data_IF_687040521276
#
_entry.id   IF_687040521276
#
_cell.length_a   1.000
_cell.length_b   1.000
_cell.length_c   1.000
_cell.angle_alpha   90.00
_cell.angle_beta   90.00
_cell.angle_gamma   90.00
#
_symmetry.space_group_name_H-M   'P 1'
#
loop_
_entity.id
_entity.type
_entity.pdbx_description
1 polymer ?
#
# COMPACT_ATOMS: atom_id res chain seq x y z
N UNK A 1 3.58 31.62 -16.31
CA UNK A 1 4.20 30.29 -15.69
C UNK A 1 2.49 29.07 -16.07
N UNK A 2 1.37 29.87 -16.18
CA UNK A 2 0.30 29.50 -16.70
C UNK A 2 0.39 27.86 -17.63
N UNK A 3 0.57 28.91 -18.94
CA UNK A 3 0.74 27.72 -20.23
C UNK A 3 1.52 25.91 -20.15
N UNK A 4 2.56 26.34 -19.22
CA UNK A 4 3.85 25.36 -19.04
C UNK A 4 2.91 24.03 -18.11
N UNK A 5 2.07 24.24 -17.12
CA UNK A 5 1.00 23.15 -16.26
C UNK A 5 -0.03 22.73 -17.21
N UNK A 6 -0.13 23.25 -18.41
CA UNK A 6 -1.39 22.89 -19.51
C UNK A 6 -0.76 21.94 -20.09
N UNK A 7 0.62 22.15 -20.78
CA UNK A 7 1.76 20.49 -21.66
C UNK A 7 1.87 20.11 -20.91
N UNK A 8 2.13 20.32 -19.49
CA UNK A 8 2.48 19.03 -18.76
C UNK A 8 1.59 17.53 -18.50
N UNK A 9 0.27 18.04 -18.37
CA UNK A 9 -0.68 17.31 -18.20
C UNK A 9 -1.30 16.52 -19.53
N UNK A 10 -1.50 17.17 -20.45
CA UNK A 10 -1.53 16.90 -22.02
C UNK A 10 -1.15 15.61 -22.14
N UNK A 11 0.01 14.57 -21.74
CA UNK A 11 0.04 13.04 -21.77
C UNK A 11 -1.16 12.43 -21.12
N UNK A 12 -1.51 12.66 -20.13
CA UNK A 12 -2.39 12.16 -19.21
C UNK A 12 -3.83 12.05 -19.61
N UNK A 13 -4.48 13.06 -20.79
CA UNK A 13 -5.32 12.63 -21.34
C UNK A 13 -5.54 11.69 -22.15
N UNK A 14 -4.30 11.52 -23.07
CA UNK A 14 -4.04 10.10 -23.48
C UNK A 14 -4.20 8.86 -23.22
N UNK A 15 -4.36 9.25 -21.53
CA UNK A 15 -4.17 7.68 -21.16
C UNK A 15 -5.90 6.75 -21.02
N UNK A 16 -6.80 8.51 -21.14
CA UNK A 16 -8.16 8.06 -20.96
C UNK A 16 -9.23 8.20 -21.91
N UNK A 17 -8.24 7.71 -23.33
CA UNK A 17 -8.70 7.80 -24.50
C UNK A 17 -8.25 6.97 -25.13
N UNK A 18 -8.51 5.79 -25.15
CA UNK A 18 -7.62 4.87 -26.03
C UNK A 18 -7.33 5.28 -27.25
N UNK A 19 -5.74 4.83 -28.03
CA UNK A 19 -5.22 5.07 -28.79
C UNK A 19 -6.50 4.50 -30.12
N UNK A 20 -7.32 5.47 -30.86
CA UNK A 20 -7.53 5.48 -32.21
C UNK A 20 -6.58 5.86 -33.38
N UNK A 21 -5.86 4.95 -33.57
CA UNK A 21 -5.21 5.17 -34.81
C UNK A 21 -4.66 3.87 -35.48
N UNK A 22 -5.57 3.11 -36.39
CA UNK A 22 -5.43 2.76 -37.61
C UNK A 22 -4.31 3.44 -38.55
N UNK A 23 -3.11 2.58 -38.77
CA UNK A 23 -2.03 2.08 -40.05
C UNK A 23 -1.70 3.74 -40.58
N UNK A 24 -0.34 3.83 -39.83
CA UNK A 24 0.70 4.99 -41.20
C UNK A 24 1.53 3.72 -41.86
N UNK A 25 1.49 3.20 -42.39
CA UNK A 25 1.76 3.12 -43.53
C UNK A 25 3.36 3.00 -44.02
N UNK A 26 4.36 2.25 -44.59
CA UNK A 26 5.44 2.48 -45.09
C UNK A 26 6.51 3.01 -44.74
N UNK A 27 7.63 2.05 -43.53
CA UNK A 27 9.03 1.80 -43.83
C UNK A 27 9.77 0.62 -43.11
N UNK A 28 9.39 -0.47 -43.28
CA UNK A 28 9.39 -1.69 -42.53
C UNK A 28 11.29 -1.91 -42.17
N UNK A 29 11.64 -0.68 -42.50
CA UNK A 29 13.47 -0.85 -41.81
C UNK A 29 13.67 0.78 -40.97
N UNK A 30 13.01 1.75 -40.61
CA UNK A 30 12.96 2.50 -39.90
C UNK A 30 12.16 2.47 -38.58
N UNK A 31 10.90 0.98 -38.79
CA UNK A 31 10.54 0.48 -37.54
C UNK A 31 11.39 -0.11 -36.64
N UNK A 32 12.36 -0.95 -37.33
CA UNK A 32 13.06 -1.96 -36.59
C UNK A 32 13.83 -1.54 -35.63
N UNK A 33 14.48 0.24 -36.43
CA UNK A 33 15.64 0.96 -35.58
C UNK A 33 15.20 1.39 -34.52
N UNK A 34 14.04 2.19 -34.91
CA UNK A 34 13.17 2.67 -33.60
C UNK A 34 13.13 1.82 -32.53
N UNK A 35 12.63 0.79 -32.73
CA UNK A 35 12.55 -0.32 -32.04
C UNK A 35 13.81 -0.74 -31.16
N UNK A 36 14.91 -0.85 -31.67
CA UNK A 36 15.68 -1.52 -31.12
C UNK A 36 16.50 -0.32 -30.33
N UNK A 37 16.33 0.90 -30.86
CA UNK A 37 17.11 2.05 -29.78
C UNK A 37 16.10 2.27 -28.64
N UNK A 38 14.35 2.01 -28.94
CA UNK A 38 13.64 2.06 -27.54
C UNK A 38 14.31 1.03 -26.93
N UNK A 39 14.29 -0.02 -27.41
CA UNK A 39 14.72 -1.11 -26.24
C UNK A 39 16.04 -1.14 -25.75
N UNK A 40 17.12 -0.13 -26.48
CA UNK A 40 18.53 -0.01 -25.96
C UNK A 40 18.15 1.10 -24.75
N UNK A 41 17.39 2.09 -24.99
CA UNK A 41 17.04 3.30 -23.90
C UNK A 41 16.39 2.37 -22.98
N UNK A 42 15.69 1.42 -22.98
CA UNK A 42 14.74 1.09 -22.01
C UNK A 42 15.97 0.14 -21.06
N UNK A 43 16.55 -0.48 -21.74
CA UNK A 43 18.08 -1.06 -21.25
C UNK A 43 19.50 -0.56 -20.19
N UNK A 44 19.58 0.71 -20.98
CA UNK A 44 20.27 2.25 -20.35
C UNK A 44 19.16 2.81 -19.30
N UNK A 45 18.07 2.52 -18.36
CA UNK A 45 17.52 3.40 -17.31
C UNK A 45 18.78 2.85 -16.76
N UNK A 46 19.19 4.30 -16.33
CA UNK A 46 20.39 3.76 -14.95
C UNK A 46 19.22 3.07 -13.56
N UNK A 47 20.03 2.25 -13.26
CA UNK A 47 18.99 1.54 -11.89
C UNK A 47 19.02 2.80 -11.19
N UNK A 48 17.90 2.87 -10.77
CA UNK A 48 17.19 4.11 -9.58
C UNK A 48 17.99 4.14 -8.54
N UNK A 49 18.56 5.60 -8.40
CA UNK A 49 19.59 5.54 -7.02
C UNK A 49 19.11 5.03 -5.98
N UNK A 50 19.74 4.02 -5.16
CA UNK A 50 19.58 3.06 -3.75
C UNK A 50 18.79 3.80 -2.97
N UNK A 51 19.53 5.26 -2.72
CA UNK A 51 18.78 6.73 -2.35
C UNK A 51 17.32 6.88 -2.14
N UNK A 52 16.36 6.46 -3.17
CA UNK A 52 15.27 6.45 -3.39
C UNK A 52 14.76 4.97 -3.60
N UNK A 53 15.31 4.11 -3.32
CA UNK A 53 14.55 3.05 -2.81
C UNK A 53 13.79 2.69 -1.69
N UNK A 54 12.36 3.30 -1.86
CA UNK A 54 11.20 3.06 -0.73
C UNK A 54 11.70 1.91 -0.61
N UNK A 55 11.60 1.48 0.94
CA UNK A 55 12.02 0.18 1.21
C UNK A 55 10.89 -0.71 1.08
N UNK A 56 10.27 -1.23 0.04
CA UNK A 56 9.75 -2.68 0.50
C UNK A 56 10.16 -3.46 1.02
N UNK A 57 10.12 -2.90 2.54
CA UNK A 57 10.36 -3.74 3.31
C UNK A 57 9.43 -5.42 3.06
N UNK A 58 10.07 -6.50 2.65
CA UNK A 58 9.29 -7.89 2.35
C UNK A 58 8.16 -7.85 3.46
N UNK A 59 6.56 -8.11 3.51
CA UNK A 59 5.99 -8.42 4.36
C UNK A 59 6.53 -9.57 5.03
N UNK A 60 6.38 -9.61 6.22
CA UNK A 60 7.28 -10.58 7.10
C UNK A 60 5.89 -11.86 7.16
N UNK A 61 6.33 -12.73 6.41
CA UNK A 61 5.01 -13.63 6.83
C UNK A 61 4.45 -13.90 8.27
N UNK A 62 3.73 -14.24 8.65
CA UNK A 62 2.78 -14.02 9.77
C UNK A 62 2.91 -15.54 10.18
N UNK A 63 3.22 -15.93 11.87
CA UNK A 63 3.51 -17.81 11.82
C UNK A 63 1.85 -17.99 11.26
N UNK A 64 2.00 -19.55 10.52
CA UNK A 64 1.04 -20.34 10.32
C UNK A 64 -0.11 -20.56 11.86
N UNK A 65 -0.85 -20.34 11.64
CA UNK A 65 -1.99 -20.99 13.16
C UNK A 65 -3.21 -21.69 12.54
N UNK A 66 -4.21 -22.37 12.79
CA UNK A 66 -5.07 -22.65 12.80
C UNK A 66 -6.24 -21.30 12.71
N UNK A 67 -7.56 -21.57 12.18
CA UNK A 67 -8.84 -20.95 12.24
C UNK A 67 -9.22 -20.44 13.72
N UNK A 68 -9.10 -21.52 14.62
CA UNK A 68 -9.93 -21.38 16.22
C UNK A 68 -8.85 -20.50 16.71
N UNK A 69 -7.31 -21.00 16.47
CA UNK A 69 -5.98 -20.13 16.92
C UNK A 69 -6.32 -18.41 16.72
N UNK A 70 -6.47 -18.37 15.48
CA UNK A 70 -6.83 -16.51 14.86
C UNK A 70 -8.05 -16.32 15.49
N UNK A 71 -9.06 -17.01 15.91
CA UNK A 71 -10.60 -16.36 16.23
C UNK A 71 -10.11 -16.20 17.73
N UNK A 72 -9.62 -16.97 18.78
CA UNK A 72 -9.26 -16.76 19.71
C UNK A 72 -8.19 -15.19 19.91
N UNK A 73 -6.95 -15.56 19.05
CA UNK A 73 -6.69 -14.48 18.96
C UNK A 73 -7.26 -12.74 19.01
N UNK A 74 -7.91 -13.16 17.63
CA UNK A 74 -8.86 -11.61 17.30
C UNK A 74 -9.62 -11.10 18.40
N UNK A 75 -10.17 -12.14 18.88
CA UNK A 75 -10.58 -11.69 20.13
C UNK A 75 -10.39 -11.57 21.68
N UNK A 76 -8.97 -11.69 22.13
CA UNK A 76 -8.18 -10.98 23.13
C UNK A 76 -7.67 -9.71 22.67
N UNK A 77 -8.04 -9.69 21.50
CA UNK A 77 -7.13 -8.43 20.42
C UNK A 77 -8.33 -7.44 21.09
N UNK A 78 -9.58 -7.91 20.59
CA UNK A 78 -10.42 -6.72 20.73
C UNK A 78 -11.20 -6.66 22.25
N UNK A 79 -10.80 -7.98 22.92
CA UNK A 79 -10.68 -7.30 24.32
C UNK A 79 -9.85 -6.03 25.53
N UNK A 80 -8.35 -6.17 24.39
CA UNK A 80 -7.77 -5.26 25.24
C UNK A 80 -7.79 -3.61 24.83
N UNK A 81 -9.00 -3.31 24.81
CA UNK A 81 -9.03 -1.89 24.85
C UNK A 81 -9.84 -1.03 25.74
N UNK A 82 -9.08 0.13 25.60
CA UNK A 82 -9.19 1.26 26.83
C UNK A 82 -10.81 1.12 26.71
N UNK A 83 -11.78 1.67 28.40
CA UNK A 83 -12.99 2.07 28.45
C UNK A 83 -13.14 3.20 27.99
N UNK A 84 -14.51 3.47 26.93
CA UNK A 84 -15.13 4.57 26.13
C UNK A 84 -15.37 5.38 27.44
N UNK A 85 -15.00 6.83 26.68
CA UNK A 85 -15.31 8.15 27.89
C UNK A 85 -16.66 8.27 28.66
N UNK A 86 -17.60 8.15 27.34
CA UNK A 86 -18.74 8.24 27.48
C UNK A 86 -19.38 7.31 28.55
N UNK A 87 -18.92 6.13 29.23
CA UNK A 87 -19.35 5.16 30.16
C UNK A 87 -18.60 5.83 31.55
N UNK A 88 -17.75 6.64 31.17
CA UNK A 88 -16.89 7.37 32.59
C UNK A 88 -17.78 8.22 32.92
N UNK A 89 -18.75 9.18 32.06
CA UNK A 89 -19.42 10.18 32.40
C UNK A 89 -20.95 9.78 33.07
N UNK A 90 -21.43 8.24 32.63
CA UNK A 90 -23.08 7.77 33.28
C UNK A 90 -22.98 7.81 34.39
N UNK A 91 -24.22 8.51 35.08
CA UNK A 91 -24.56 8.76 36.63
C UNK A 91 -24.26 7.19 37.11
N UNK A 92 -24.41 6.93 38.37
CA UNK A 92 -23.84 6.07 39.30
C UNK A 92 -22.70 4.82 38.81
N UNK A 93 -22.15 5.27 38.10
CA UNK A 93 -20.74 4.17 37.45
C UNK A 93 -19.48 4.47 38.18
N UNK A 94 -19.41 3.46 39.07
CA UNK A 94 -18.15 3.12 39.69
C UNK A 94 -16.84 2.55 38.64
N UNK A 95 -17.27 1.90 37.73
CA UNK A 95 -16.10 1.69 36.23
C UNK A 95 -15.06 2.83 35.86
N UNK A 96 -14.08 2.90 36.41
CA UNK A 96 -12.91 3.93 36.10
C UNK A 96 -11.67 3.24 35.05
N UNK A 97 -11.15 2.26 35.19
CA UNK A 97 -10.46 1.77 34.38
C UNK A 97 -11.06 -0.04 33.80
N UNK A 98 -10.49 -0.15 33.05
CA UNK A 98 -10.42 -1.93 32.71
C UNK A 98 -9.47 -2.84 33.22
N UNK A 99 -9.80 -2.92 34.60
CA UNK A 99 -8.58 -4.07 35.22
C UNK A 99 -8.73 -5.56 34.43
N UNK A 100 -9.23 -5.60 33.57
CA UNK A 100 -9.04 -7.09 32.92
C UNK A 100 -8.22 -7.03 31.41
N UNK A 101 -7.56 -5.54 30.97
CA UNK A 101 -6.81 -4.99 30.31
C UNK A 101 -5.50 -6.08 30.41
N UNK A 102 -4.65 -6.55 29.44
CA UNK A 102 -3.51 -6.90 29.55
C UNK A 102 -2.14 -6.46 28.70
N UNK A 103 -1.33 -6.73 29.20
CA UNK A 103 -0.13 -6.46 28.32
C UNK A 103 0.90 -7.66 28.26
N UNK A 104 1.33 -7.30 26.76
CA UNK A 104 1.90 -8.91 26.08
C UNK A 104 3.31 -9.30 26.63
N UNK A 105 4.10 -8.10 27.02
CA UNK A 105 5.20 -9.00 28.32
C UNK A 105 5.02 -9.46 29.43
N UNK A 106 3.92 -8.51 30.03
CA UNK A 106 3.58 -8.81 31.56
C UNK A 106 2.80 -10.36 31.79
N UNK A 107 1.72 -10.79 31.17
CA UNK A 107 0.83 -11.61 30.80
C UNK A 107 0.59 -12.32 29.19
N UNK A 108 0.68 -13.79 29.20
CA UNK A 108 0.71 -14.47 28.41
C UNK A 108 -0.78 -15.02 28.50
N UNK A 109 -1.02 -15.25 27.32
CA UNK A 109 -2.16 -16.02 26.90
C UNK A 109 -3.28 -17.77 27.13
N UNK A 110 -1.96 -18.26 27.47
CA UNK A 110 -2.11 -19.55 28.18
C UNK A 110 -3.58 -20.27 27.12
N UNK A 111 -3.40 -20.81 25.92
CA UNK A 111 -4.11 -21.84 25.54
C UNK A 111 -3.20 -22.63 25.04
#
# INVERSE_FOLDING_TARGET
MGIKIIIAFLPYLFLLLGPFTRAFSSNRQLSAALLSAYLQLFRSQPILPPELSFNFQQPKIPSHKTFMIKKKLVKKQRQNMPIPYWIRMRTDNTIRYNAKRRHWRRTKLGF
#
